data_IF_791743385652
#
_entry.id   IF_791743385652
#
_cell.length_a   1.000
_cell.length_b   1.000
_cell.length_c   1.000
_cell.angle_alpha   90.00
_cell.angle_beta   90.00
_cell.angle_gamma   90.00
#
_symmetry.space_group_name_H-M   'P 1'
#
loop_
_entity.id
_entity.type
_entity.pdbx_description
1 polymer ?
#
# COMPACT_ATOMS: atom_id res chain seq x y z
N UNK A 1 19.02 -13.09 6.66
CA UNK A 1 17.72 -12.61 7.89
C UNK A 1 17.47 -11.49 7.05
N UNK A 2 16.75 -11.08 6.60
CA UNK A 2 16.39 -9.48 5.81
C UNK A 2 15.90 -8.34 7.22
N UNK A 3 16.34 -7.99 7.53
CA UNK A 3 15.45 -6.81 8.70
C UNK A 3 14.21 -6.41 8.52
N UNK A 4 13.36 -7.35 8.99
CA UNK A 4 12.25 -7.10 9.80
C UNK A 4 11.41 -5.72 10.01
N UNK A 5 12.40 -4.98 10.22
CA UNK A 5 11.99 -3.43 11.10
C UNK A 5 11.75 -2.43 9.70
N UNK A 6 12.61 -2.16 8.73
CA UNK A 6 11.90 -0.68 7.28
C UNK A 6 10.50 -1.43 7.25
N UNK A 7 10.28 -2.52 6.86
CA UNK A 7 8.99 -2.98 6.25
C UNK A 7 7.93 -2.63 7.30
N UNK A 8 8.10 -3.20 8.25
CA UNK A 8 6.62 -2.70 9.65
C UNK A 8 6.81 -1.46 10.45
N UNK A 9 7.58 -0.52 10.09
CA UNK A 9 7.68 0.77 10.27
C UNK A 9 7.29 1.63 8.51
N UNK A 10 7.35 0.88 7.69
CA UNK A 10 6.58 1.86 6.55
C UNK A 10 5.41 1.20 6.36
N UNK A 11 4.84 -0.27 6.66
CA UNK A 11 3.46 -0.43 6.35
C UNK A 11 2.96 0.21 7.72
N UNK A 12 3.20 0.78 8.73
CA UNK A 12 2.81 1.59 9.53
C UNK A 12 2.59 3.00 9.64
N UNK A 13 3.36 3.40 9.06
CA UNK A 13 3.30 4.67 7.91
C UNK A 13 2.13 5.09 6.97
N UNK A 14 1.94 3.94 6.32
CA UNK A 14 1.14 3.29 5.12
C UNK A 14 -0.16 3.78 5.56
N UNK A 15 -0.48 2.78 6.32
CA UNK A 15 -1.79 2.70 7.14
C UNK A 15 -2.30 4.20 7.57
N UNK A 16 -1.46 5.21 8.62
CA UNK A 16 -1.47 5.65 9.32
C UNK A 16 -1.81 7.10 8.09
N UNK A 17 -1.50 7.36 6.97
CA UNK A 17 -1.72 7.90 5.78
C UNK A 17 -2.91 8.07 5.32
N UNK A 18 -3.09 6.63 5.16
CA UNK A 18 -4.26 5.98 4.21
C UNK A 18 -5.78 6.26 5.53
N UNK A 19 -5.51 6.26 6.65
CA UNK A 19 -6.60 6.47 7.69
C UNK A 19 -6.90 8.24 7.85
N UNK A 20 -5.28 8.78 7.74
CA UNK A 20 -5.67 10.23 7.84
C UNK A 20 -6.60 11.04 6.41
N UNK A 21 -5.44 10.52 5.28
CA UNK A 21 -6.25 10.32 3.69
C UNK A 21 -7.33 10.62 3.65
N UNK A 22 -8.09 9.30 3.75
CA UNK A 22 -9.31 8.75 3.24
C UNK A 22 -10.18 8.82 4.23
N UNK A 23 -10.24 8.24 5.39
CA UNK A 23 -11.39 8.27 6.40
C UNK A 23 -10.68 9.56 7.39
N UNK A 24 -10.27 10.64 6.99
CA UNK A 24 -10.35 12.36 7.63
C UNK A 24 -10.41 11.49 9.22
N UNK A 25 -10.64 10.65 9.80
CA UNK A 25 -10.31 10.52 11.14
C UNK A 25 -8.98 11.21 11.79
N UNK A 26 -8.55 11.17 13.03
CA UNK A 26 -7.72 11.74 13.59
C UNK A 26 -7.15 10.35 14.37
N UNK A 27 -6.48 9.40 14.09
CA UNK A 27 -6.23 8.65 14.32
C UNK A 27 -4.76 8.73 14.66
N UNK A 28 -4.25 8.86 16.44
CA UNK A 28 -3.23 8.88 16.80
C UNK A 28 -2.03 7.95 16.21
N UNK A 29 -1.06 7.77 15.66
CA UNK A 29 -0.08 7.19 15.62
C UNK A 29 0.79 6.19 16.18
N UNK A 30 -0.02 6.04 17.30
CA UNK A 30 0.56 5.46 18.66
C UNK A 30 -0.61 3.96 18.74
N UNK A 31 -2.08 4.45 18.36
CA UNK A 31 -2.99 3.64 18.48
C UNK A 31 -3.11 2.62 17.13
N UNK A 32 -2.24 2.59 16.31
CA UNK A 32 -2.29 1.66 14.67
C UNK A 32 -1.70 0.66 15.41
N UNK A 33 -2.15 -0.72 15.61
CA UNK A 33 -1.20 -1.24 15.63
C UNK A 33 -1.09 -2.35 14.18
N UNK A 34 0.09 -2.27 13.52
CA UNK A 34 0.14 -2.96 12.16
C UNK A 34 0.03 -4.50 12.05
N UNK A 35 -0.73 -5.01 12.72
CA UNK A 35 -0.73 -6.29 13.29
C UNK A 35 -0.79 -7.57 11.80
N UNK A 36 -0.23 -6.78 10.52
CA UNK A 36 -0.39 -7.86 8.74
C UNK A 36 1.38 -7.91 9.07
N UNK A 37 1.49 -9.22 8.42
CA UNK A 37 2.40 -9.59 8.33
C UNK A 37 2.89 -9.19 7.13
N UNK A 38 4.44 -8.63 6.78
CA UNK A 38 4.82 -7.88 6.12
C UNK A 38 4.72 -8.69 4.72
N UNK A 39 4.18 -9.93 4.63
CA UNK A 39 3.75 -10.36 3.38
C UNK A 39 2.40 -10.20 2.47
N UNK A 40 1.48 -10.06 3.29
CA UNK A 40 0.63 -9.45 3.04
C UNK A 40 0.19 -7.98 2.73
N UNK A 41 1.27 -7.36 3.03
CA UNK A 41 1.48 -5.92 2.71
C UNK A 41 2.04 -5.95 0.98
N UNK A 42 3.30 -6.97 1.07
CA UNK A 42 3.97 -7.67 -0.32
C UNK A 42 3.27 -7.53 -1.40
N UNK A 43 2.05 -8.79 -0.71
CA UNK A 43 0.89 -9.00 -1.63
C UNK A 43 0.16 -8.13 -2.49
N UNK A 44 -0.53 -7.21 -1.83
CA UNK A 44 -1.14 -6.35 -2.08
C UNK A 44 -0.43 -4.97 -2.72
N UNK A 45 1.00 -4.79 -2.63
CA UNK A 45 1.81 -4.05 -3.21
C UNK A 45 2.17 -4.44 -4.63
N UNK A 46 2.46 -5.81 -4.39
CA UNK A 46 2.33 -6.44 -6.24
C UNK A 46 0.76 -6.44 -6.88
N UNK A 47 0.09 -6.91 -6.43
CA UNK A 47 -1.60 -7.23 -7.06
C UNK A 47 -1.84 -5.56 -7.66
N UNK A 48 -1.66 -4.77 -6.56
CA UNK A 48 -1.73 -3.28 -7.15
C UNK A 48 -1.27 -2.84 -8.41
N UNK A 49 0.15 -2.51 -8.21
CA UNK A 49 1.20 -2.61 -9.33
C UNK A 49 0.83 -3.20 -10.57
N UNK A 50 1.03 -4.80 -10.07
CA UNK A 50 0.23 -5.08 -11.84
C UNK A 50 -1.25 -4.75 -11.95
N UNK A 51 -1.93 -4.66 -11.47
CA UNK A 51 -3.05 -3.92 -12.07
C UNK A 51 -3.40 -2.40 -12.86
N UNK A 52 -1.96 -1.60 -12.48
CA UNK A 52 -1.73 0.03 -12.28
C UNK A 52 -1.11 -0.21 -13.63
N UNK A 53 -0.18 -1.10 -14.04
CA UNK A 53 0.77 -1.69 -15.25
C UNK A 53 -0.41 -2.37 -16.10
N UNK A 54 -1.07 -3.38 -15.88
CA UNK A 54 -2.31 -3.70 -17.25
C UNK A 54 -3.08 -2.88 -17.38
N UNK A 55 -3.68 -1.69 -16.32
CA UNK A 55 -4.77 -0.83 -16.54
C UNK A 55 -4.19 0.59 -17.53
N UNK A 56 -2.71 0.86 -17.86
CA UNK A 56 -2.06 1.53 -18.13
C UNK A 56 -1.70 1.04 -19.97
N UNK A 57 -1.35 0.14 -19.77
CA UNK A 57 -1.03 -0.56 -21.21
C UNK A 57 -2.67 -0.98 -21.65
N UNK A 58 -3.71 -1.16 -21.08
CA UNK A 58 -4.66 -1.39 -22.22
C UNK A 58 -5.19 0.39 -22.74
N UNK A 59 -5.17 1.58 -21.36
CA UNK A 59 -5.46 2.92 -21.83
C UNK A 59 -4.94 2.75 -23.16
N UNK A 60 -3.24 2.61 -23.42
CA UNK A 60 -2.38 3.13 -24.10
C UNK A 60 -2.94 2.57 -25.52
N UNK A 61 -3.22 1.22 -25.95
CA UNK A 61 -3.05 0.67 -26.66
C UNK A 61 -5.09 1.02 -27.48
N UNK A 62 -5.64 1.07 -26.14
CA UNK A 62 -6.92 1.90 -26.51
C UNK A 62 -6.81 3.44 -26.94
N UNK A 63 -5.92 3.96 -26.79
CA UNK A 63 -5.64 5.49 -26.98
C UNK A 63 -5.20 5.76 -28.25
N UNK A 64 -4.57 4.31 -28.52
CA UNK A 64 -3.28 4.43 -30.07
C UNK A 64 -5.00 3.80 -31.24
N UNK A 65 -5.61 3.61 -31.17
CA UNK A 65 -6.34 2.69 -32.07
C UNK A 65 -7.97 3.50 -32.03
#
# INVERSE_FOLDING_TARGET
MSSPGNFYNLGKIAVWLWCRLIKKKKIKYSDIIFLYSGWLFWIVGLGIGVLIIVCGYFLLIRLEN
#
